data_IF_392037871858
#
_entry.id   IF_392037871858
#
_cell.length_a   1.000
_cell.length_b   1.000
_cell.length_c   1.000
_cell.angle_alpha   90.00
_cell.angle_beta   90.00
_cell.angle_gamma   90.00
#
_symmetry.space_group_name_H-M   'P 1'
#
loop_
_entity.id
_entity.type
_entity.pdbx_description
1 polymer ?
#
# COMPACT_ATOMS: atom_id res chain seq x y z
N UNK A 1 -7.10 -7.52 22.11
CA UNK A 1 -6.61 -7.49 20.90
C UNK A 1 -5.90 -9.25 20.12
N UNK A 2 -5.85 -9.42 19.10
CA UNK A 2 -5.89 -10.99 18.34
C UNK A 2 -4.23 -11.27 19.00
N UNK A 3 -4.33 -12.81 18.94
CA UNK A 3 -2.61 -13.15 19.16
C UNK A 3 -2.71 -13.96 18.41
N UNK A 4 -1.61 -13.90 17.48
CA UNK A 4 -1.27 -14.85 16.62
C UNK A 4 -0.11 -15.46 16.83
N UNK A 5 0.11 -17.06 16.69
CA UNK A 5 1.09 -18.10 16.51
C UNK A 5 1.27 -18.72 15.55
N UNK A 6 2.89 -18.36 15.39
CA UNK A 6 3.77 -19.25 14.06
C UNK A 6 4.06 -20.59 14.60
N UNK A 7 3.84 -21.24 13.02
CA UNK A 7 4.34 -22.71 13.13
C UNK A 7 6.11 -22.43 12.64
N UNK A 8 7.51 -22.94 13.16
CA UNK A 8 9.00 -22.64 12.80
C UNK A 8 9.14 -24.09 12.56
N UNK A 9 8.43 -24.95 12.19
CA UNK A 9 9.10 -26.74 12.20
C UNK A 9 8.50 -27.12 13.83
N UNK A 10 9.79 -26.80 14.58
CA UNK A 10 10.11 -27.95 15.85
C UNK A 10 9.25 -26.86 16.95
N UNK A 11 8.96 -25.80 16.67
CA UNK A 11 8.32 -24.62 17.43
C UNK A 11 7.64 -23.89 17.23
N UNK A 12 6.65 -23.43 18.09
CA UNK A 12 5.66 -22.60 18.21
C UNK A 12 5.94 -21.37 18.53
N UNK A 13 6.47 -20.18 18.20
CA UNK A 13 6.78 -18.75 18.32
C UNK A 13 5.16 -18.37 18.27
N UNK A 14 5.10 -17.27 19.30
CA UNK A 14 3.93 -16.25 20.10
C UNK A 14 3.75 -16.05 21.13
N UNK A 15 2.84 -15.98 21.83
CA UNK A 15 1.83 -14.94 21.19
C UNK A 15 2.34 -13.55 20.43
N UNK A 16 2.21 -13.45 19.20
CA UNK A 16 2.61 -12.04 18.59
C UNK A 16 0.96 -11.02 17.88
N UNK A 17 1.85 -9.78 18.32
CA UNK A 17 0.72 -9.11 17.60
C UNK A 17 0.64 -8.95 16.07
N UNK A 18 -0.51 -8.80 15.30
CA UNK A 18 -0.61 -8.31 13.96
C UNK A 18 0.84 -7.27 13.20
N UNK A 19 1.05 -6.02 14.17
CA UNK A 19 2.27 -5.73 14.39
C UNK A 19 3.38 -6.21 13.91
N UNK A 20 3.94 -7.21 14.91
CA UNK A 20 4.85 -8.24 15.58
C UNK A 20 5.09 -9.29 14.30
N UNK A 21 3.97 -9.41 13.89
CA UNK A 21 4.63 -10.19 12.39
C UNK A 21 4.47 -9.71 11.10
N UNK A 22 4.41 -8.57 10.98
CA UNK A 22 5.46 -7.70 9.83
C UNK A 22 6.97 -8.03 10.07
N UNK A 23 7.66 -7.67 11.63
CA UNK A 23 8.74 -7.55 11.80
C UNK A 23 9.62 -9.36 11.66
N UNK A 24 8.76 -10.32 11.94
CA UNK A 24 8.87 -11.66 11.92
C UNK A 24 9.16 -12.00 10.32
N UNK A 25 8.72 -10.88 8.99
CA UNK A 25 9.07 -11.33 8.08
C UNK A 25 8.36 -12.94 7.40
N UNK A 26 7.43 -12.79 8.17
CA UNK A 26 6.42 -13.98 7.66
C UNK A 26 6.46 -14.14 6.18
N UNK A 27 5.85 -15.23 5.46
CA UNK A 27 5.44 -15.68 4.21
C UNK A 27 4.30 -16.52 3.81
N UNK A 28 3.74 -16.37 2.87
CA UNK A 28 2.48 -16.83 2.39
C UNK A 28 1.84 -18.07 2.97
N UNK A 29 3.28 -18.76 2.79
CA UNK A 29 2.96 -20.45 3.67
C UNK A 29 3.42 -20.87 4.70
N UNK A 30 4.05 -19.61 5.37
CA UNK A 30 3.57 -19.56 7.18
C UNK A 30 2.74 -20.25 7.62
N UNK A 31 2.41 -21.26 8.18
CA UNK A 31 1.88 -21.64 9.42
C UNK A 31 1.59 -20.95 10.30
N UNK A 32 -0.26 -20.58 10.46
CA UNK A 32 -0.46 -19.15 11.39
C UNK A 32 -1.70 -20.00 12.29
N UNK A 33 -1.57 -19.39 13.52
CA UNK A 33 -2.88 -19.99 14.22
C UNK A 33 -3.28 -19.01 15.13
N UNK A 34 -4.53 -18.58 15.65
CA UNK A 34 -5.13 -17.53 15.94
C UNK A 34 -6.86 -18.46 16.66
N UNK A 35 -6.69 -18.04 17.76
CA UNK A 35 -7.84 -18.17 18.46
C UNK A 35 -8.98 -17.67 17.22
N UNK A 36 -10.31 -19.05 17.45
CA UNK A 36 -11.22 -18.78 16.30
C UNK A 36 -10.45 -19.53 14.97
N UNK A 37 -9.83 -19.66 14.87
CA UNK A 37 -8.89 -21.07 13.30
C UNK A 37 -9.35 -22.29 13.91
N UNK A 38 -9.88 -23.54 13.13
CA UNK A 38 -9.93 -24.98 13.42
C UNK A 38 -8.89 -25.39 13.23
N UNK A 39 -7.72 -25.10 12.88
CA UNK A 39 -6.36 -25.45 13.00
C UNK A 39 -5.16 -24.73 11.74
N UNK A 40 -3.90 -25.02 12.45
CA UNK A 40 -2.80 -24.31 11.64
C UNK A 40 -3.29 -23.94 9.99
N UNK A 41 -3.65 -22.64 9.45
CA UNK A 41 -3.91 -21.95 8.78
C UNK A 41 -2.46 -21.71 7.68
N UNK A 42 -2.21 -21.48 6.27
CA UNK A 42 -1.31 -21.22 5.77
C UNK A 42 -1.86 -19.23 5.56
N UNK A 43 -0.89 -18.75 5.69
CA UNK A 43 -0.77 -17.22 6.07
C UNK A 43 -1.19 -15.99 5.13
N UNK A 44 -1.54 -17.27 3.73
CA UNK A 44 -1.88 -16.68 2.57
C UNK A 44 -3.56 -17.01 2.47
N UNK A 45 -3.73 -17.95 3.00
CA UNK A 45 -5.80 -18.05 3.41
C UNK A 45 -6.17 -17.69 4.43
N UNK A 46 -5.45 -16.86 5.40
CA UNK A 46 -6.11 -15.88 6.38
C UNK A 46 -6.57 -14.51 5.72
N UNK A 47 -7.45 -14.00 5.45
CA UNK A 47 -7.39 -12.58 5.05
C UNK A 47 -6.40 -11.36 5.49
N UNK A 48 -7.03 -11.29 6.92
CA UNK A 48 -6.34 -10.33 7.79
C UNK A 48 -4.72 -10.14 7.43
N UNK A 49 -4.21 -11.23 7.15
CA UNK A 49 -2.70 -11.20 6.90
C UNK A 49 -2.30 -10.87 5.52
N UNK A 50 -3.24 -10.77 4.54
CA UNK A 50 -2.70 -10.58 3.38
C UNK A 50 -2.20 -9.34 3.28
N UNK A 51 -2.33 -8.18 4.07
CA UNK A 51 -1.71 -7.01 4.49
C UNK A 51 -0.11 -6.94 4.45
N UNK A 52 0.62 -8.34 5.04
CA UNK A 52 1.82 -8.48 5.31
C UNK A 52 2.18 -9.34 3.97
N UNK A 53 1.98 -9.22 2.97
CA UNK A 53 2.25 -9.71 1.41
C UNK A 53 2.37 -9.05 0.75
N UNK A 54 1.17 -8.04 0.34
CA UNK A 54 0.69 -7.04 -0.47
C UNK A 54 1.68 -6.35 -0.68
N UNK A 55 3.16 -6.28 -0.95
CA UNK A 55 3.86 -5.16 -1.53
C UNK A 55 4.15 -5.52 -2.86
N UNK A 56 3.82 -6.35 -3.47
CA UNK A 56 3.67 -5.70 -4.70
C UNK A 56 2.72 -7.26 -5.23
N UNK A 57 2.39 -6.95 -6.82
CA UNK A 57 0.92 -8.31 -7.55
C UNK A 57 2.28 -9.31 -7.93
N UNK A 58 2.20 -10.22 -6.89
CA UNK A 58 2.99 -11.19 -7.09
C UNK A 58 2.77 -12.04 -8.32
N UNK A 59 1.63 -11.70 -9.13
CA UNK A 59 1.98 -12.66 -10.63
C UNK A 59 2.38 -12.76 -11.31
N UNK A 60 3.41 -11.36 -11.64
CA UNK A 60 4.14 -11.19 -13.00
C UNK A 60 5.81 -11.03 -13.56
N UNK A 61 6.22 -10.84 -11.63
CA UNK A 61 7.55 -10.87 -11.69
C UNK A 61 8.77 -11.79 -11.91
N UNK A 62 8.50 -13.13 -12.93
CA UNK A 62 9.50 -14.02 -12.84
C UNK A 62 11.18 -13.05 -13.49
N UNK A 63 11.71 -11.65 -12.68
CA UNK A 63 12.65 -12.00 -13.22
C UNK A 63 13.07 -9.77 -12.95
N UNK A 64 14.02 -9.41 -13.26
CA UNK A 64 14.25 -8.20 -12.81
C UNK A 64 13.50 -7.47 -14.18
N UNK A 65 13.74 -7.83 -14.64
CA UNK A 65 13.29 -7.28 -15.92
C UNK A 65 11.04 -6.99 -15.85
N UNK A 66 10.70 -8.09 -15.37
CA UNK A 66 9.52 -7.99 -15.32
C UNK A 66 8.79 -6.95 -13.98
N UNK A 67 9.92 -6.16 -13.09
CA UNK A 67 9.49 -5.50 -12.41
C UNK A 67 9.50 -3.59 -13.00
N UNK A 68 10.92 -3.66 -13.44
CA UNK A 68 11.30 -2.90 -14.03
C UNK A 68 10.09 -2.17 -15.16
N UNK A 69 9.28 -3.62 -16.20
CA UNK A 69 8.09 -3.36 -16.98
C UNK A 69 7.14 -2.76 -16.23
N UNK A 70 6.62 -3.40 -15.16
CA UNK A 70 5.76 -3.23 -14.25
C UNK A 70 5.67 -1.24 -13.23
N UNK A 71 6.77 -0.69 -13.21
CA UNK A 71 7.02 0.09 -12.99
C UNK A 71 7.06 1.42 -13.62
N UNK A 72 7.88 1.01 -14.82
CA UNK A 72 7.53 1.61 -16.18
C UNK A 72 6.06 1.98 -16.59
N UNK A 73 5.17 0.73 -16.80
CA UNK A 73 3.65 0.84 -16.99
C UNK A 73 3.20 1.50 -16.15
N UNK A 74 3.41 1.35 -14.61
CA UNK A 74 2.79 2.04 -13.44
C UNK A 74 3.18 3.54 -13.66
N UNK A 75 4.38 3.90 -13.75
CA UNK A 75 4.36 5.50 -13.97
C UNK A 75 4.27 6.18 -15.57
N UNK A 76 4.29 5.48 -16.55
CA UNK A 76 3.56 5.90 -17.74
C UNK A 76 2.24 6.36 -17.70
N UNK A 77 1.19 5.43 -16.74
CA UNK A 77 -0.47 5.73 -16.77
C UNK A 77 -0.64 6.51 -15.58
N UNK A 78 0.13 6.73 -14.63
CA UNK A 78 0.09 7.76 -13.60
C UNK A 78 0.59 9.29 -14.36
N UNK A 79 1.53 9.16 -15.16
CA UNK A 79 1.98 10.35 -15.86
C UNK A 79 1.00 10.82 -16.90
N UNK A 80 0.09 9.69 -17.86
CA UNK A 80 -0.73 10.15 -18.41
C UNK A 80 -1.90 10.49 -18.02
N UNK A 81 -2.38 9.96 -16.76
CA UNK A 81 -3.39 10.50 -15.86
C UNK A 81 -3.19 12.28 -15.35
N UNK A 82 -2.06 12.25 -15.00
CA UNK A 82 -1.57 14.00 -14.51
C UNK A 82 -1.53 15.15 -15.87
N UNK A 83 -1.24 14.56 -16.91
CA UNK A 83 -0.89 15.02 -18.21
C UNK A 83 -2.50 15.62 -18.67
N UNK A 84 -2.81 14.22 -19.03
CA UNK A 84 -4.38 14.82 -19.51
C UNK A 84 -5.55 15.51 -18.41
N UNK A 85 -4.94 15.74 -17.16
CA UNK A 85 -5.70 16.52 -16.82
C UNK A 85 -5.19 17.52 -16.37
N UNK A 86 -3.82 17.98 -16.72
CA UNK A 86 -2.68 19.11 -16.23
C UNK A 86 -3.77 20.97 -16.30
N UNK A 87 -4.09 20.87 -18.05
CA UNK A 87 -5.10 21.42 -18.00
C UNK A 87 -5.88 22.47 -17.24
N UNK A 88 -7.08 21.54 -16.53
CA UNK A 88 -7.54 21.75 -15.98
C UNK A 88 -7.56 22.20 -14.34
N UNK A 89 -6.06 21.80 -14.14
CA UNK A 89 -5.60 22.09 -13.07
C UNK A 89 -5.22 23.16 -12.99
N UNK A 90 -4.41 23.73 -13.99
CA UNK A 90 -3.67 25.44 -14.68
C UNK A 90 -4.90 26.17 -14.54
N UNK A 91 -5.92 25.94 -14.94
CA UNK A 91 -7.00 26.61 -14.99
C UNK A 91 -7.75 26.70 -13.82
N UNK A 92 -7.80 26.10 -12.96
CA UNK A 92 -8.57 25.99 -11.45
C UNK A 92 -7.04 26.70 -10.59
N UNK A 93 -5.71 26.73 -10.76
CA UNK A 93 -5.08 27.77 -10.08
C UNK A 93 -4.62 28.81 -10.82
N UNK A 94 -4.82 29.17 -11.90
CA UNK A 94 -4.95 30.74 -12.39
C UNK A 94 -6.19 31.15 -12.01
N UNK A 95 -7.35 30.47 -11.47
CA UNK A 95 -8.75 31.34 -10.84
C UNK A 95 -8.28 31.78 -9.65
N UNK A 96 -7.73 30.62 -8.81
CA UNK A 96 -7.40 30.79 -7.62
C UNK A 96 -6.60 32.22 -7.56
N UNK A 97 -5.30 32.02 -8.04
CA UNK A 97 -4.24 32.58 -7.71
C UNK A 97 -4.70 34.52 -8.53
N UNK A 98 -5.40 34.94 -9.27
CA UNK A 98 -6.29 35.83 -9.45
C UNK A 98 -7.31 36.49 -8.25
N UNK A 99 -7.79 35.80 -7.72
CA UNK A 99 -8.35 36.00 -6.78
C UNK A 99 -7.92 36.05 -5.35
N UNK A 100 -7.13 35.41 -4.95
CA UNK A 100 -5.91 36.13 -4.09
C UNK A 100 -5.12 37.13 -4.76
N UNK A 101 -5.34 37.88 -5.81
CA UNK A 101 -4.53 39.23 -5.83
C UNK A 101 -5.35 40.32 -5.61
N UNK A 102 -6.46 39.98 -6.31
CA UNK A 102 -7.67 40.90 -6.15
C UNK A 102 -7.94 40.69 -4.53
N UNK A 103 -7.54 39.95 -3.95
CA UNK A 103 -8.34 40.17 -2.12
C UNK A 103 -7.21 41.16 -2.00
N UNK A 104 -5.92 40.88 -1.98
CA UNK A 104 -4.97 41.05 -1.16
C UNK A 104 -5.11 42.70 -1.48
N UNK A 105 -4.81 43.04 -2.84
CA UNK A 105 -5.45 44.55 -3.08
C UNK A 105 -5.88 45.30 -2.67
N UNK A 106 -7.59 44.73 -2.82
CA UNK A 106 -8.52 45.36 -1.92
C UNK A 106 -8.36 45.00 -0.40
N UNK A 107 -7.42 44.40 0.08
CA UNK A 107 -7.32 44.83 1.22
C UNK A 107 -6.21 45.70 2.06
N UNK A 108 -5.13 46.13 0.50
CA UNK A 108 -4.05 46.96 0.88
C UNK A 108 -4.76 48.69 0.59
N UNK A 109 -5.83 48.66 -0.07
CA UNK A 109 -6.72 49.98 -0.63
C UNK A 109 -7.58 50.61 0.59
N UNK A 110 -7.73 49.61 1.91
CA UNK A 110 -8.79 49.53 2.89
C UNK A 110 -7.61 49.94 4.23
#
# INVERSE_FOLDING_TARGET
MKKYYLNRGNENLGPFSLEDLKDHKITQETMVWFIGLDGWTPAKDIRELHVLFNSLPRHELTGRQGLENYYIAKMEKEESFFLKHIDKFLLLFVLVFAGTIIFFFMRLSL
#
